data_IF_222291080487
#
_entry.id   IF_222291080487
#
_cell.length_a   1.000
_cell.length_b   1.000
_cell.length_c   1.000
_cell.angle_alpha   90.00
_cell.angle_beta   90.00
_cell.angle_gamma   90.00
#
_symmetry.space_group_name_H-M   'P 1'
#
loop_
_entity.id
_entity.type
_entity.pdbx_description
1 polymer ?
#
# COMPACT_ATOMS: atom_id res chain seq x y z
N UNK A 1 7.13 17.75 -28.23
CA UNK A 1 6.81 16.56 -27.38
C UNK A 1 6.77 15.40 -27.41
N UNK A 2 7.86 14.59 -27.38
CA UNK A 2 7.36 12.93 -27.64
C UNK A 2 6.69 12.97 -26.29
N UNK A 3 5.96 11.28 -26.63
CA UNK A 3 5.18 10.62 -26.16
C UNK A 3 6.28 9.91 -25.45
N UNK A 4 6.14 9.95 -23.75
CA UNK A 4 6.72 8.79 -23.32
C UNK A 4 6.72 7.50 -23.65
N UNK A 5 5.55 6.94 -24.47
CA UNK A 5 5.54 5.64 -25.09
C UNK A 5 5.47 5.47 -25.81
N UNK A 6 6.76 4.01 -26.65
CA UNK A 6 6.39 3.68 -27.66
C UNK A 6 5.73 2.44 -27.88
N UNK A 7 4.62 2.57 -28.77
CA UNK A 7 3.94 1.18 -29.56
C UNK A 7 5.06 0.70 -30.09
N UNK A 8 5.29 -0.65 -29.68
CA UNK A 8 5.98 -1.85 -30.18
C UNK A 8 5.02 -2.15 -31.62
N UNK A 9 5.49 -2.05 -32.82
CA UNK A 9 4.48 -2.52 -33.85
C UNK A 9 4.44 -3.78 -34.23
N UNK A 10 5.80 -4.59 -33.82
CA UNK A 10 5.74 -5.81 -34.10
C UNK A 10 5.20 -6.60 -32.94
N UNK A 11 4.26 -7.49 -33.40
CA UNK A 11 3.10 -8.59 -33.03
C UNK A 11 4.63 -9.93 -32.37
N UNK A 12 5.39 -9.98 -33.11
CA UNK A 12 6.37 -11.52 -32.96
C UNK A 12 7.32 -10.89 -31.73
N UNK A 13 7.94 -9.52 -32.11
CA UNK A 13 8.69 -9.38 -31.00
C UNK A 13 8.41 -9.02 -29.53
N UNK A 14 6.79 -8.68 -29.47
CA UNK A 14 6.16 -8.38 -28.24
C UNK A 14 6.22 -10.02 -27.96
N UNK A 15 5.43 -11.26 -28.62
CA UNK A 15 5.39 -12.48 -28.27
C UNK A 15 6.58 -13.09 -27.75
N UNK A 16 7.65 -12.77 -27.91
CA UNK A 16 9.22 -13.71 -27.82
C UNK A 16 9.52 -12.87 -26.63
N UNK A 17 9.88 -11.50 -26.29
CA UNK A 17 9.66 -10.50 -25.31
C UNK A 17 8.90 -10.79 -24.18
N UNK A 18 7.91 -11.05 -24.48
CA UNK A 18 6.73 -11.11 -23.05
C UNK A 18 6.19 -9.54 -22.99
N UNK A 19 5.65 -9.96 -21.75
CA UNK A 19 5.36 -8.36 -21.15
C UNK A 19 5.92 -8.91 -19.70
N UNK A 20 7.27 -8.13 -19.66
CA UNK A 20 8.26 -7.86 -18.63
C UNK A 20 7.54 -7.33 -17.46
N UNK A 21 6.38 -8.74 -16.57
CA UNK A 21 6.11 -8.00 -15.46
C UNK A 21 6.97 -8.12 -14.29
N UNK A 22 7.55 -7.09 -13.69
CA UNK A 22 8.43 -7.92 -13.02
C UNK A 22 8.39 -8.38 -11.75
N UNK A 23 9.13 -9.04 -11.25
CA UNK A 23 8.69 -10.28 -10.12
C UNK A 23 7.53 -9.73 -8.80
N UNK A 24 6.97 -10.91 -8.45
CA UNK A 24 6.14 -10.79 -7.16
C UNK A 24 6.84 -10.43 -5.69
N UNK A 25 8.37 -10.39 -5.75
CA UNK A 25 9.56 -10.42 -5.00
C UNK A 25 10.61 -9.68 -5.46
N UNK A 26 10.45 -8.68 -5.91
CA UNK A 26 11.85 -7.77 -5.82
C UNK A 26 11.31 -6.37 -6.43
N UNK A 27 10.92 -5.01 -5.89
CA UNK A 27 10.95 -3.53 -6.01
C UNK A 27 11.07 -3.83 -7.88
N UNK A 28 10.08 -3.77 -8.68
CA UNK A 28 9.75 -2.80 -9.98
C UNK A 28 9.74 -1.11 -9.52
N UNK A 29 10.88 -0.27 -9.27
CA UNK A 29 11.02 0.79 -8.82
C UNK A 29 10.65 1.67 -9.75
N UNK A 30 10.06 1.65 -10.74
CA UNK A 30 10.02 2.67 -12.12
C UNK A 30 8.41 2.81 -12.10
N UNK A 31 7.96 4.07 -10.89
CA UNK A 31 7.07 4.65 -11.19
C UNK A 31 5.78 4.02 -9.96
N UNK A 32 6.78 3.39 -9.16
CA UNK A 32 5.64 2.86 -7.64
C UNK A 32 6.11 4.54 -6.89
N UNK A 33 4.71 5.21 -6.50
CA UNK A 33 4.63 6.07 -5.56
C UNK A 33 4.73 5.05 -4.27
N UNK A 34 5.57 5.17 -3.75
CA UNK A 34 6.19 5.26 -2.30
C UNK A 34 5.68 6.04 -1.50
N UNK A 35 4.86 6.09 -0.42
CA UNK A 35 4.39 6.75 0.93
C UNK A 35 4.53 6.35 2.00
N UNK A 36 4.35 7.12 3.41
CA UNK A 36 3.92 6.90 4.49
C UNK A 36 2.32 6.17 4.74
N UNK A 37 2.10 5.27 4.95
CA UNK A 37 0.60 4.82 5.36
C UNK A 37 0.01 5.07 6.77
N UNK A 38 -1.09 6.45 6.28
CA UNK A 38 -1.68 7.20 7.38
C UNK A 38 -2.90 6.77 7.58
N UNK A 39 -3.60 6.46 9.14
CA UNK A 39 -4.48 5.89 9.76
C UNK A 39 -5.49 7.56 9.67
N UNK A 40 -6.31 7.67 8.97
CA UNK A 40 -7.28 8.67 8.67
C UNK A 40 -8.93 8.90 9.71
N UNK A 41 -8.88 7.28 10.32
CA UNK A 41 -10.33 7.09 11.07
C UNK A 41 -10.33 5.96 11.69
N UNK A 42 -10.85 6.28 13.10
CA UNK A 42 -10.63 5.02 13.47
C UNK A 42 -11.63 4.08 13.15
N UNK A 43 -11.45 2.66 13.39
CA UNK A 43 -11.87 1.06 13.30
C UNK A 43 -13.52 1.29 13.82
N UNK A 44 -14.30 0.79 13.38
CA UNK A 44 -15.96 0.52 14.10
C UNK A 44 -15.47 -0.46 14.92
N UNK A 45 -14.67 -1.25 14.86
CA UNK A 45 -14.35 -2.29 15.94
C UNK A 45 -13.55 -1.85 17.00
N UNK A 46 -12.99 -0.68 16.75
CA UNK A 46 -12.27 0.46 18.00
C UNK A 46 -11.22 -0.55 18.19
N UNK A 47 -10.68 -0.94 19.84
CA UNK A 47 -9.52 -1.34 19.95
C UNK A 47 -9.13 -2.75 19.10
N UNK A 48 -10.31 -3.69 18.68
CA UNK A 48 -10.30 -4.78 18.08
C UNK A 48 -9.66 -4.75 16.58
N UNK A 49 -10.14 -3.55 16.11
CA UNK A 49 -9.61 -3.18 14.64
C UNK A 49 -8.03 -2.75 14.83
N UNK A 50 -7.80 -1.98 15.70
CA UNK A 50 -6.01 -1.62 15.41
C UNK A 50 -5.32 -2.66 16.01
N UNK A 51 -5.95 -3.76 16.74
CA UNK A 51 -5.22 -5.40 16.61
C UNK A 51 -4.75 -5.54 15.05
N UNK A 52 -5.72 -5.95 14.61
CA UNK A 52 -6.53 -6.60 13.28
C UNK A 52 -5.52 -5.59 12.30
N UNK A 53 -5.45 -4.45 12.38
CA UNK A 53 -4.85 -3.48 11.56
C UNK A 53 -3.02 -3.64 11.77
N UNK A 54 -2.74 -3.60 13.14
CA UNK A 54 -1.08 -3.61 13.41
C UNK A 54 -0.72 -5.33 13.12
N UNK A 55 -1.30 -6.42 13.07
CA UNK A 55 -1.20 -7.83 12.52
C UNK A 55 -1.00 -7.64 11.26
N UNK A 56 -2.10 -7.18 10.29
CA UNK A 56 -2.16 -6.93 9.18
C UNK A 56 -0.94 -6.37 8.21
N UNK A 57 -0.33 -4.74 8.78
CA UNK A 57 0.66 -4.38 8.03
C UNK A 57 1.61 -4.63 8.79
N UNK A 58 1.93 -5.33 10.16
CA UNK A 58 3.47 -6.08 10.60
C UNK A 58 3.87 -4.39 11.53
N UNK A 59 3.00 -3.80 11.93
CA UNK A 59 3.58 -2.81 12.83
C UNK A 59 4.48 -3.29 13.76
N UNK A 60 5.68 -2.62 13.86
CA UNK A 60 6.63 -2.74 15.14
C UNK A 60 5.70 -2.07 16.15
N UNK A 61 5.20 -0.90 16.07
CA UNK A 61 4.43 -0.20 17.34
C UNK A 61 4.34 -1.48 18.41
N UNK A 62 3.76 -1.25 19.90
CA UNK A 62 2.80 -1.61 20.26
C UNK A 62 1.43 -1.26 20.38
N UNK A 63 0.22 -2.05 20.42
CA UNK A 63 -1.33 -2.00 20.84
C UNK A 63 -1.26 -0.59 21.05
N UNK A 64 -0.79 -0.87 22.05
CA UNK A 64 -0.82 0.81 23.23
C UNK A 64 -0.70 1.63 22.81
N UNK A 65 0.74 1.53 22.77
CA UNK A 65 1.15 3.08 21.35
C UNK A 65 0.41 3.23 20.25
N UNK A 66 -0.22 2.70 19.45
CA UNK A 66 -1.12 2.32 18.36
C UNK A 66 -2.10 2.88 18.86
N UNK A 67 -2.83 2.57 19.97
CA UNK A 67 -4.04 2.86 20.40
C UNK A 67 -3.87 4.56 21.14
N UNK A 68 -2.32 4.92 21.81
CA UNK A 68 -2.54 5.99 21.93
C UNK A 68 -2.77 7.37 21.09
N UNK A 69 -1.19 6.68 19.46
CA UNK A 69 -1.51 7.91 18.27
C UNK A 69 -2.95 7.95 18.21
N UNK A 70 -3.53 7.04 17.81
CA UNK A 70 -5.10 6.74 16.98
C UNK A 70 -6.06 8.05 17.03
N UNK A 71 -5.64 8.50 18.71
CA UNK A 71 -6.80 9.23 19.36
C UNK A 71 -6.58 10.76 18.81
N UNK A 72 -5.19 11.01 17.54
CA UNK A 72 -4.63 11.74 17.37
C UNK A 72 -4.47 11.52 15.35
N UNK A 73 -5.72 11.72 14.89
CA UNK A 73 -5.64 11.17 13.21
C UNK A 73 -5.52 12.90 12.67
N UNK A 74 -4.60 12.64 11.43
CA UNK A 74 -4.39 11.56 10.99
C UNK A 74 -2.92 10.96 11.63
N UNK A 75 -2.75 9.56 12.09
CA UNK A 75 -1.47 9.23 12.41
C UNK A 75 -1.20 8.48 11.31
N UNK A 76 0.44 8.29 11.35
CA UNK A 76 1.58 7.70 10.79
C UNK A 76 1.25 6.30 11.31
N UNK A 77 1.18 5.46 10.47
CA UNK A 77 1.24 3.61 10.84
C UNK A 77 2.85 3.63 10.38
N UNK A 78 3.70 3.28 9.18
CA UNK A 78 4.59 2.93 8.72
C UNK A 78 5.14 3.77 7.63
N UNK A 79 6.16 3.69 7.39
CA UNK A 79 6.88 4.29 6.21
C UNK A 79 7.26 3.34 5.06
N UNK A 80 6.93 3.87 3.87
CA UNK A 80 7.65 3.20 2.66
C UNK A 80 6.61 1.74 2.89
N UNK A 81 5.66 2.42 2.29
CA UNK A 81 4.88 1.74 1.27
C UNK A 81 3.86 2.00 0.47
N UNK A 82 3.64 1.36 -0.54
CA UNK A 82 2.85 1.64 -1.91
C UNK A 82 0.69 1.79 -1.79
N UNK A 83 0.32 2.62 -2.45
CA UNK A 83 -0.89 2.50 -2.76
C UNK A 83 -1.52 1.34 -2.73
N UNK A 84 -1.01 0.25 -3.73
CA UNK A 84 -1.52 -0.82 -4.56
C UNK A 84 -1.40 -1.62 -2.86
N UNK A 85 -0.61 -1.73 -2.47
CA UNK A 85 -0.16 -2.60 -0.94
C UNK A 85 -1.16 -2.34 0.00
N UNK A 86 -0.90 -1.10 0.54
CA UNK A 86 -2.19 -0.85 1.48
C UNK A 86 -3.31 -1.00 0.97
N UNK A 87 -4.04 -0.79 -0.06
CA UNK A 87 -5.57 -1.42 -0.44
C UNK A 87 -5.71 -2.62 -0.38
N UNK A 88 -4.46 -3.35 -0.84
CA UNK A 88 -5.11 -4.94 -0.82
C UNK A 88 -5.23 -5.46 0.21
N UNK A 89 -4.20 -4.87 1.36
CA UNK A 89 -4.20 -5.41 3.00
C UNK A 89 -5.79 -4.80 3.51
N UNK A 90 -6.01 -3.34 2.96
CA UNK A 90 -6.95 -2.87 3.68
C UNK A 90 -8.13 -3.67 3.13
N UNK A 91 -8.55 -4.22 1.78
CA UNK A 91 -9.56 -5.12 1.57
C UNK A 91 -9.60 -6.45 2.37
N UNK A 92 -8.77 -6.62 2.14
CA UNK A 92 -8.67 -8.29 3.16
C UNK A 92 -8.83 -8.55 4.41
N UNK A 93 -8.61 -6.74 4.99
CA UNK A 93 -9.01 -6.83 6.84
C UNK A 93 -10.66 -6.39 6.98
N UNK A 94 -10.97 -6.29 5.65
CA UNK A 94 -12.53 -5.32 5.57
C UNK A 94 -12.94 -3.99 5.89
N UNK A 95 -11.57 -3.50 5.72
CA UNK A 95 -11.58 -2.04 5.97
C UNK A 95 -11.13 -1.31 5.16
N UNK A 96 -11.52 -0.79 3.84
CA UNK A 96 -11.49 0.16 2.79
C UNK A 96 -11.48 1.65 3.52
N UNK A 97 -10.74 2.47 2.68
CA UNK A 97 -11.36 3.81 2.98
C UNK A 97 -10.47 4.05 4.67
N UNK A 98 -9.88 3.55 5.44
CA UNK A 98 -9.51 3.97 6.64
C UNK A 98 -8.15 4.09 6.33
N UNK A 99 -7.35 4.18 5.70
CA UNK A 99 -5.95 4.66 5.24
C UNK A 99 -5.43 5.55 4.17
N UNK A 100 -4.61 6.63 3.98
CA UNK A 100 -4.19 7.50 3.34
C UNK A 100 -2.95 7.09 3.40
N UNK A 101 -2.08 7.10 1.78
CA UNK A 101 -0.56 7.27 1.26
C UNK A 101 -0.49 8.91 1.17
N UNK A 102 0.47 9.47 1.92
CA UNK A 102 1.03 10.31 1.76
C UNK A 102 2.45 10.73 1.90
#
# INVERSE_FOLDING_TARGET
>A
MESPYQIIPDFNKWMEKGFEIEDIDGEDVRGVDYGGLYLIKMPKEGVKGLVTIKRAFNLEMSTGELLQKSKNLPTKLLSNITSSKANIIAEKIGMPGLFEIR
#
